data_IF_682180419761
#
_entry.id   IF_682180419761
#
_cell.length_a   1.000
_cell.length_b   1.000
_cell.length_c   1.000
_cell.angle_alpha   90.00
_cell.angle_beta   90.00
_cell.angle_gamma   90.00
#
_symmetry.space_group_name_H-M   'P 1'
#
loop_
_entity.id
_entity.type
_entity.pdbx_description
1 polymer ?
#
# COMPACT_ATOMS: atom_id res chain seq x y z
N UNK A 1 10.48 -6.69 17.95
CA UNK A 1 8.97 -7.00 17.25
C UNK A 1 9.81 -7.61 15.71
N UNK A 2 9.65 -8.05 14.94
CA UNK A 2 10.53 -8.51 13.40
C UNK A 2 9.65 -7.28 12.68
N UNK A 3 10.58 -6.98 12.00
CA UNK A 3 10.70 -5.67 10.73
C UNK A 3 10.01 -6.95 9.30
N UNK A 4 9.31 -6.05 8.69
CA UNK A 4 8.73 -6.64 7.24
C UNK A 4 9.46 -6.24 6.18
N UNK A 5 9.47 -4.60 6.03
CA UNK A 5 10.41 -3.50 5.42
C UNK A 5 11.69 -3.06 6.37
N UNK A 6 12.63 -2.86 6.09
CA UNK A 6 13.42 -2.02 6.39
C UNK A 6 14.17 -1.02 5.23
N UNK A 7 14.39 0.51 5.66
CA UNK A 7 15.28 1.24 4.85
C UNK A 7 16.24 1.98 5.87
N UNK A 8 17.39 1.53 5.05
CA UNK A 8 18.50 2.19 5.96
C UNK A 8 19.13 3.71 5.08
N UNK A 9 19.61 4.45 5.56
CA UNK A 9 20.06 5.83 4.83
C UNK A 9 19.45 5.71 3.06
N UNK A 10 18.41 5.36 2.91
CA UNK A 10 18.01 5.06 1.78
C UNK A 10 17.92 6.69 0.97
N UNK A 11 18.87 6.90 0.18
CA UNK A 11 18.67 8.03 -0.64
C UNK A 11 18.31 8.27 -2.23
N UNK A 12 17.87 9.48 -3.04
CA UNK A 12 17.27 9.23 -4.22
C UNK A 12 17.15 10.87 -4.35
N UNK A 13 18.43 11.76 -5.63
CA UNK A 13 17.78 12.39 -6.06
C UNK A 13 17.69 12.56 -7.85
N UNK A 14 17.16 13.92 -8.09
CA UNK A 14 16.89 14.38 -9.58
C UNK A 14 17.30 15.69 -9.42
N UNK A 15 17.74 15.58 -10.78
CA UNK A 15 19.06 16.52 -11.47
C UNK A 15 19.32 17.69 -10.41
N UNK A 16 19.73 16.76 -9.17
CA UNK A 16 20.37 17.79 -8.15
C UNK A 16 20.10 17.97 -6.81
N UNK A 17 18.37 17.71 -7.02
CA UNK A 17 17.59 18.31 -5.60
C UNK A 17 17.59 16.78 -5.24
N UNK A 18 17.72 16.21 -3.67
CA UNK A 18 17.41 15.13 -3.07
C UNK A 18 16.14 15.01 -2.53
N UNK A 19 14.92 14.20 -3.34
CA UNK A 19 13.91 13.94 -2.65
C UNK A 19 13.58 12.77 -1.78
N UNK A 20 14.71 11.70 -1.28
CA UNK A 20 15.10 11.48 -0.53
C UNK A 20 16.41 11.75 -0.07
N UNK A 21 16.52 11.78 1.52
CA UNK A 21 17.73 12.01 1.89
C UNK A 21 17.97 11.30 3.02
N UNK A 22 18.92 10.09 2.77
CA UNK A 22 19.73 9.53 4.29
C UNK A 22 18.25 8.77 5.28
N UNK A 23 17.18 8.99 4.38
CA UNK A 23 15.75 8.14 4.73
C UNK A 23 15.88 6.25 5.76
N UNK A 24 16.09 6.51 6.78
CA UNK A 24 16.09 4.95 7.84
C UNK A 24 14.65 5.00 8.13
N UNK A 25 13.84 4.13 8.53
CA UNK A 25 12.66 3.50 8.88
C UNK A 25 12.78 1.87 8.48
N UNK A 26 11.55 1.54 9.88
CA UNK A 26 11.13 0.25 9.82
C UNK A 26 9.22 -0.05 9.52
N UNK A 27 9.25 -1.04 8.62
CA UNK A 27 7.99 -1.49 9.02
C UNK A 27 7.29 -2.69 10.00
N UNK A 28 6.47 -3.07 10.76
CA UNK A 28 6.34 -4.20 11.42
C UNK A 28 5.44 -5.14 10.41
N UNK A 29 6.12 -6.69 11.21
CA UNK A 29 5.25 -7.86 10.39
C UNK A 29 3.99 -7.44 11.20
N UNK A 30 2.69 -8.10 10.29
CA UNK A 30 1.75 -7.81 11.16
C UNK A 30 1.01 -6.71 11.51
N UNK A 31 1.59 -5.57 11.40
CA UNK A 31 1.11 -4.26 11.35
C UNK A 31 0.45 -3.68 10.33
N UNK A 32 -0.31 -2.25 10.75
CA UNK A 32 -0.23 -1.41 9.40
C UNK A 32 0.48 -0.18 10.21
N UNK A 33 1.51 0.10 9.34
CA UNK A 33 2.70 1.28 9.53
C UNK A 33 1.86 2.22 8.40
N UNK A 34 1.62 3.70 9.21
CA UNK A 34 1.42 5.07 7.93
C UNK A 34 2.56 5.26 7.61
N UNK A 35 2.91 6.13 6.47
CA UNK A 35 3.90 6.66 5.94
C UNK A 35 2.94 7.88 5.76
N UNK A 36 3.35 9.00 6.37
CA UNK A 36 3.00 10.61 6.18
C UNK A 36 3.84 11.24 6.07
N UNK A 37 3.48 12.70 5.58
CA UNK A 37 4.04 14.02 5.69
C UNK A 37 3.31 14.70 4.68
N UNK A 38 3.62 16.53 4.84
CA UNK A 38 2.92 16.57 3.63
C UNK A 38 3.16 16.79 2.28
N UNK A 39 2.18 17.46 1.48
CA UNK A 39 2.73 17.33 -0.16
C UNK A 39 4.06 17.91 -0.42
N UNK A 40 4.58 16.90 -1.32
CA UNK A 40 6.43 17.45 -1.80
C UNK A 40 7.41 16.58 -0.47
N UNK A 41 6.73 16.04 0.73
CA UNK A 41 7.61 15.27 1.58
C UNK A 41 8.37 14.04 0.81
N UNK A 42 8.12 13.58 -0.47
CA UNK A 42 9.23 12.62 -0.81
C UNK A 42 8.22 11.37 -0.92
N UNK A 43 7.43 10.98 -0.12
CA UNK A 43 6.14 9.59 -0.29
C UNK A 43 6.08 8.73 -1.32
N UNK A 44 5.29 9.35 -2.30
CA UNK A 44 5.68 9.03 -3.63
C UNK A 44 7.03 8.60 -4.29
N UNK A 45 8.18 8.89 -3.87
CA UNK A 45 9.60 8.74 -4.21
C UNK A 45 9.94 7.58 -3.34
N UNK A 46 9.68 7.71 -1.84
CA UNK A 46 9.90 5.96 -1.20
C UNK A 46 9.19 4.81 -2.07
N UNK A 47 7.29 5.30 -1.61
CA UNK A 47 7.17 4.10 -2.43
C UNK A 47 7.55 3.46 -3.70
N UNK A 48 7.98 4.29 -4.12
CA UNK A 48 8.72 4.08 -5.91
C UNK A 48 9.71 3.43 -5.76
N UNK A 49 10.88 3.63 -4.82
CA UNK A 49 11.89 3.10 -4.79
C UNK A 49 11.53 1.27 -3.92
N UNK A 50 10.18 1.29 -3.25
CA UNK A 50 10.11 0.35 -2.47
C UNK A 50 9.53 -0.49 -3.62
N UNK A 51 9.01 -0.01 -4.10
CA UNK A 51 7.87 -0.96 -5.80
C UNK A 51 9.17 -1.74 -6.24
N UNK A 52 10.44 -0.72 -6.33
CA UNK A 52 11.39 -1.12 -7.74
C UNK A 52 11.34 -0.38 -8.86
N UNK A 53 10.43 0.76 -8.83
CA UNK A 53 9.72 1.78 -10.14
C UNK A 53 11.24 2.78 -9.74
N UNK A 54 11.92 2.84 -8.80
CA UNK A 54 12.64 3.76 -8.74
C UNK A 54 14.12 2.79 -8.53
N UNK A 55 15.49 3.33 -8.32
CA UNK A 55 16.45 2.53 -7.99
C UNK A 55 16.98 3.80 -7.14
N UNK A 56 17.36 3.38 -5.41
CA UNK A 56 18.40 3.94 -4.78
C UNK A 56 19.46 4.47 -5.05
N UNK A 57 19.73 5.85 -5.26
CA UNK A 57 21.49 6.45 -5.13
C UNK A 57 22.44 5.55 -4.07
N UNK A 58 22.06 5.32 -3.07
CA UNK A 58 23.11 4.99 -2.12
C UNK A 58 21.54 4.62 -0.79
N UNK A 59 22.48 3.88 0.17
CA UNK A 59 21.34 3.51 1.38
C UNK A 59 20.90 1.84 0.89
N UNK A 60 20.58 1.23 1.78
CA UNK A 60 19.92 -0.53 1.21
C UNK A 60 18.25 -0.19 1.51
N UNK A 61 17.39 -1.15 1.13
CA UNK A 61 15.81 -1.34 1.50
C UNK A 61 15.81 -3.02 1.59
N UNK A 62 15.63 -3.61 2.20
CA UNK A 62 14.85 -4.93 2.22
C UNK A 62 13.29 -5.32 2.97
N UNK A 63 12.80 -6.25 2.17
CA UNK A 63 11.48 -6.93 1.93
C UNK A 63 11.79 -8.26 2.75
N UNK A 64 11.25 -8.59 3.68
CA UNK A 64 11.62 -9.95 4.38
C UNK A 64 12.75 -10.50 4.77
N UNK A 65 13.58 -9.51 4.99
CA UNK A 65 15.05 -9.82 5.05
C UNK A 65 15.80 -9.75 3.70
N UNK A 66 15.27 -9.59 2.32
CA UNK A 66 15.70 -9.35 1.50
C UNK A 66 16.40 -8.23 0.79
N UNK A 67 17.60 -8.08 0.36
CA UNK A 67 18.07 -6.44 -0.44
C UNK A 67 16.84 -6.84 -1.95
N UNK A 68 16.26 -5.47 -1.77
CA UNK A 68 15.31 -4.84 -3.07
C UNK A 68 15.84 -3.45 -3.80
N UNK A 69 16.82 -2.67 -3.28
CA UNK A 69 17.23 -1.40 -3.20
C UNK A 69 17.69 -1.06 -4.73
N UNK A 70 17.56 -2.26 -5.72
CA UNK A 70 18.35 -1.95 -7.29
C UNK A 70 17.50 -3.49 -7.87
N UNK A 71 16.58 -3.88 -7.25
CA UNK A 71 15.67 -5.03 -8.11
C UNK A 71 14.24 -4.40 -8.89
N UNK A 72 14.00 -5.34 -9.79
CA UNK A 72 12.75 -5.09 -10.41
C UNK A 72 11.60 -5.06 -10.03
N UNK A 73 10.51 -4.29 -10.75
CA UNK A 73 9.39 -4.25 -9.75
C UNK A 73 8.75 -5.98 -10.14
N UNK A 74 8.87 -6.65 -10.92
CA UNK A 74 8.92 -8.03 -11.21
C UNK A 74 9.24 -9.04 -9.95
N UNK A 75 10.40 -8.68 -9.88
CA UNK A 75 11.47 -9.66 -8.52
C UNK A 75 11.11 -9.18 -7.03
N UNK A 76 10.70 -7.84 -6.78
CA UNK A 76 10.05 -7.46 -5.55
C UNK A 76 8.94 -8.28 -5.31
N UNK A 77 7.45 -7.87 -6.31
CA UNK A 77 6.60 -8.84 -6.45
C UNK A 77 6.44 -10.44 -6.22
N UNK A 78 7.47 -10.67 -6.77
CA UNK A 78 7.86 -12.46 -6.37
C UNK A 78 8.22 -12.36 -4.82
N UNK A 79 8.69 -11.57 -4.55
CA UNK A 79 8.95 -11.98 -2.86
C UNK A 79 7.92 -11.19 -1.97
N UNK A 80 7.17 -11.08 -2.92
CA UNK A 80 5.43 -10.78 -1.69
C UNK A 80 5.20 -9.33 -1.77
N UNK A 81 5.75 -8.37 -2.33
CA UNK A 81 5.24 -6.62 -2.22
C UNK A 81 4.15 -7.10 -3.27
N UNK A 82 2.95 -6.66 -3.06
CA UNK A 82 1.67 -6.22 -3.88
C UNK A 82 1.47 -4.52 -3.55
N UNK A 83 1.37 -3.92 -4.55
CA UNK A 83 0.81 -2.22 -4.23
C UNK A 83 -0.41 -1.88 -4.98
N UNK A 84 -1.25 -1.66 -4.38
CA UNK A 84 -2.46 -0.94 -5.25
C UNK A 84 -2.14 0.77 -5.09
N UNK A 85 -1.94 1.28 -6.27
CA UNK A 85 -2.45 3.10 -7.08
C UNK A 85 -2.76 4.20 -6.55
N UNK A 86 -2.63 5.34 -6.16
CA UNK A 86 -4.06 6.53 -5.88
C UNK A 86 -4.99 6.50 -6.77
N UNK A 87 -4.80 6.45 -8.15
CA UNK A 87 -6.16 6.28 -9.05
C UNK A 87 -6.32 4.68 -8.71
N UNK A 88 -7.35 3.73 -9.25
CA UNK A 88 -7.50 2.80 -9.51
C UNK A 88 -7.23 2.11 -10.54
N UNK A 89 -6.91 1.34 -10.88
CA UNK A 89 -6.25 0.75 -12.06
C UNK A 89 -6.94 -0.34 -12.31
N UNK A 90 -7.93 -1.09 -12.70
CA UNK A 90 -8.49 -1.69 -13.35
C UNK A 90 -8.36 -2.30 -14.77
N UNK A 91 -8.29 -3.44 -15.16
CA UNK A 91 -8.49 -3.79 -16.60
C UNK A 91 -9.52 -3.55 -17.30
N UNK A 92 -9.73 -2.79 -18.04
CA UNK A 92 -11.15 -2.56 -18.94
C UNK A 92 -11.91 -4.03 -19.25
N UNK A 93 -13.01 -4.39 -19.34
CA UNK A 93 -13.35 -5.23 -20.19
C UNK A 93 -13.44 -6.75 -19.20
N UNK A 94 -13.21 -6.37 -18.15
CA UNK A 94 -13.20 -7.45 -16.93
C UNK A 94 -14.34 -7.54 -15.95
N UNK A 95 -14.59 -8.60 -15.65
CA UNK A 95 -15.37 -8.42 -14.07
C UNK A 95 -14.50 -8.48 -12.81
N UNK A 96 -15.48 -8.52 -11.97
CA UNK A 96 -14.55 -8.46 -10.64
C UNK A 96 -13.64 -9.31 -9.91
N UNK A 97 -14.72 -10.42 -10.21
CA UNK A 97 -13.86 -11.76 -10.46
C UNK A 97 -12.84 -12.26 -11.25
N UNK A 98 -12.45 -11.75 -12.15
CA UNK A 98 -11.51 -11.94 -13.64
C UNK A 98 -10.33 -10.79 -13.22
N UNK A 99 -10.87 -9.47 -12.74
CA UNK A 99 -9.47 -9.04 -12.05
C UNK A 99 -8.74 -9.43 -10.92
N UNK A 100 -9.54 -10.34 -10.09
CA UNK A 100 -8.44 -10.71 -8.95
C UNK A 100 -7.96 -12.28 -9.22
N UNK A 101 -8.54 -12.65 -10.75
CA UNK A 101 -7.68 -13.81 -11.06
C UNK A 101 -6.56 -13.39 -11.88
N UNK A 102 -6.92 -12.31 -12.68
CA UNK A 102 -5.26 -11.79 -13.29
C UNK A 102 -4.02 -11.61 -12.08
N UNK A 103 -4.79 -11.04 -10.86
CA UNK A 103 -3.39 -10.55 -9.77
C UNK A 103 -2.88 -11.98 -9.12
N UNK A 104 -3.86 -13.04 -9.45
CA UNK A 104 -2.96 -14.41 -9.20
C UNK A 104 -1.77 -14.97 -9.75
N UNK A 105 -1.33 -14.38 -11.32
CA UNK A 105 -0.59 -14.38 -12.11
C UNK A 105 0.24 -13.80 -11.93
N UNK A 106 0.58 -12.73 -10.61
CA UNK A 106 1.85 -11.98 -10.89
C UNK A 106 3.40 -13.43 -10.04
N UNK A 107 3.23 -13.70 -9.48
CA UNK A 107 3.72 -15.43 -9.60
C UNK A 107 4.52 -15.98 -10.58
N UNK A 108 5.67 -15.70 -10.95
CA UNK A 108 6.41 -16.59 -12.16
C UNK A 108 6.02 -17.97 -12.48
N UNK A 109 5.01 -18.12 -12.70
CA UNK A 109 4.69 -19.84 -12.76
C UNK A 109 4.74 -20.11 -14.69
N UNK A 110 6.00 -20.31 -14.75
CA UNK A 110 6.15 -20.44 -16.37
C UNK A 110 5.06 -21.45 -17.24
N UNK A 111 3.95 -22.03 -15.96
CA UNK A 111 3.04 -23.13 -16.75
C UNK A 111 1.99 -21.89 -17.52
N UNK A 112 2.12 -20.62 -17.28
CA UNK A 112 0.77 -19.84 -18.23
C UNK A 112 0.34 -20.35 -19.52
N UNK A 113 1.51 -20.45 -20.57
CA UNK A 113 2.01 -21.00 -21.33
C UNK A 113 1.12 -22.46 -21.54
N UNK A 114 0.94 -23.30 -20.57
CA UNK A 114 0.14 -24.55 -20.66
C UNK A 114 -1.19 -24.33 -20.03
N UNK A 115 -2.05 -23.41 -19.61
CA UNK A 115 -2.88 -22.70 -19.11
C UNK A 115 -3.75 -22.54 -20.58
N UNK A 116 -3.11 -22.20 -21.60
CA UNK A 116 -3.80 -22.14 -23.04
C UNK A 116 -4.26 -23.41 -23.55
N UNK A 117 -3.47 -24.26 -23.25
CA UNK A 117 -3.70 -25.99 -23.42
C UNK A 117 -5.69 -26.13 -22.79
N UNK A 118 -6.46 -26.50 -23.95
CA UNK A 118 -7.69 -26.80 -23.10
C UNK A 118 -7.61 -28.71 -22.19
N UNK A 119 -6.47 -28.66 -21.45
CA UNK A 119 -6.34 -29.98 -20.80
C UNK A 119 -6.72 -30.12 -19.02
N UNK A 120 -7.20 -31.29 -19.06
CA UNK A 120 -8.02 -31.22 -17.87
C UNK A 120 -7.14 -30.76 -16.45
N UNK A 121 -6.17 -30.63 -16.92
CA UNK A 121 -5.31 -30.17 -15.88
C UNK A 121 -5.15 -28.27 -15.49
N UNK A 122 -5.02 -27.85 -16.96
CA UNK A 122 -5.66 -26.63 -16.79
C UNK A 122 -6.70 -25.92 -16.56
N UNK A 123 -7.92 -26.75 -16.84
CA UNK A 123 -9.33 -26.42 -16.46
C UNK A 123 -9.41 -26.41 -14.84
N UNK A 124 -9.09 -27.58 -13.86
CA UNK A 124 -8.98 -27.58 -12.69
C UNK A 124 -7.78 -26.35 -12.25
N UNK A 125 -6.88 -25.91 -12.41
CA UNK A 125 -5.68 -25.18 -11.93
C UNK A 125 -6.70 -23.49 -12.74
N UNK A 126 -7.60 -23.32 -13.67
CA UNK A 126 -8.54 -22.47 -13.64
C UNK A 126 -9.60 -22.15 -12.65
N UNK A 127 -10.23 -23.21 -11.93
CA UNK A 127 -10.94 -23.63 -11.40
C UNK A 127 -10.43 -23.26 -9.81
N UNK A 128 -9.58 -23.69 -9.80
CA UNK A 128 -9.03 -23.27 -8.16
C UNK A 128 -8.56 -22.07 -7.64
N UNK A 129 -7.65 -21.01 -9.44
CA UNK A 129 -7.72 -19.67 -9.28
C UNK A 129 -9.16 -18.73 -8.75
N UNK A 130 -10.35 -19.32 -9.84
CA UNK A 130 -11.74 -18.98 -9.25
C UNK A 130 -11.88 -18.74 -7.99
N UNK A 131 -11.85 -19.93 -7.53
CA UNK A 131 -12.27 -20.02 -6.36
C UNK A 131 -11.47 -19.48 -5.10
N UNK A 132 -10.33 -19.20 -5.52
CA UNK A 132 -9.56 -18.37 -4.56
C UNK A 132 -9.69 -16.81 -4.94
N UNK A 133 -9.89 -16.76 -5.88
CA UNK A 133 -10.37 -15.17 -6.48
C UNK A 133 -12.00 -14.82 -5.69
N UNK A 134 -13.05 -15.72 -6.06
CA UNK A 134 -14.71 -15.36 -4.83
C UNK A 134 -14.08 -15.41 -3.51
N UNK A 135 -13.22 -16.30 -3.09
CA UNK A 135 -12.81 -15.77 -1.36
C UNK A 135 -12.15 -15.06 -1.21
N UNK A 136 -11.17 -14.09 -2.30
CA UNK A 136 -10.90 -12.91 -1.37
C UNK A 136 -11.71 -11.62 -1.85
N UNK A 137 -12.85 -11.86 -3.21
CA UNK A 137 -13.60 -10.79 -3.17
C UNK A 137 -14.62 -10.88 -2.10
N UNK A 138 -15.27 -12.28 -1.11
CA UNK A 138 -15.93 -11.86 0.12
C UNK A 138 -14.72 -11.46 1.20
N UNK A 139 -13.70 -11.90 1.26
CA UNK A 139 -12.82 -10.84 2.20
C UNK A 139 -12.79 -9.34 1.71
N UNK A 140 -12.91 -8.80 1.22
CA UNK A 140 -13.09 -7.66 0.34
C UNK A 140 -14.52 -6.94 0.56
N UNK A 141 -15.26 -7.76 0.70
CA UNK A 141 -16.87 -7.91 0.59
C UNK A 141 -17.72 -7.20 -0.75
N UNK A 142 -16.90 -7.98 -1.67
CA UNK A 142 -17.26 -7.85 -3.33
C UNK A 142 -17.95 -9.33 -3.98
N UNK A 143 -17.82 -9.98 -3.09
CA UNK A 143 -18.82 -11.46 -3.90
C UNK A 143 -20.06 -11.56 -4.31
N UNK A 144 -20.84 -10.07 -3.76
CA UNK A 144 -22.30 -9.81 -5.01
C UNK A 144 -21.41 -9.58 -5.98
N UNK A 145 -20.57 -9.02 -6.14
CA UNK A 145 -20.34 -8.08 -7.70
C UNK A 145 -19.52 -8.91 -8.17
N UNK A 146 -19.04 -10.17 -8.20
CA UNK A 146 -18.51 -10.90 -8.64
C UNK A 146 -18.46 -11.57 -10.47
N UNK A 147 -19.43 -11.45 -11.15
CA UNK A 147 -20.06 -11.27 -12.22
C UNK A 147 -20.21 -9.44 -13.09
N UNK A 148 -19.86 -8.36 -11.74
CA UNK A 148 -20.24 -7.21 -12.91
C UNK A 148 -18.77 -6.83 -13.42
N UNK A 149 -19.06 -6.40 -14.48
CA UNK A 149 -17.54 -5.45 -15.00
C UNK A 149 -17.46 -4.66 -13.90
N UNK A 150 -16.41 -4.68 -13.97
CA UNK A 150 -15.08 -3.82 -12.41
C UNK A 150 -15.21 -2.62 -12.52
N UNK A 151 -15.17 -1.80 -13.94
CA UNK A 151 -15.75 -0.34 -14.48
C UNK A 151 -16.78 0.09 -14.47
N UNK A 152 -18.01 -0.49 -14.10
CA UNK A 152 -19.72 -0.10 -13.81
C UNK A 152 -19.76 0.04 -12.17
N UNK A 153 -18.65 -0.22 -11.46
CA UNK A 153 -18.87 -0.16 -9.99
C UNK A 153 -18.54 1.25 -9.89
N UNK A 154 -19.12 1.49 -8.11
CA UNK A 154 -18.86 2.46 -7.60
C UNK A 154 -17.40 2.91 -7.31
N UNK A 155 -16.67 3.91 -6.78
CA UNK A 155 -15.36 4.24 -6.64
C UNK A 155 -14.55 3.17 -5.48
N UNK A 156 -14.97 3.32 -4.45
CA UNK A 156 -15.74 2.48 -3.27
C UNK A 156 -15.42 0.94 -3.10
N UNK A 157 -16.25 0.55 -4.14
CA UNK A 157 -15.97 -0.55 -4.32
C UNK A 157 -15.24 -1.56 -5.46
N UNK A 158 -14.51 -0.45 -6.43
CA UNK A 158 -13.66 -0.27 -7.42
C UNK A 158 -12.39 -0.58 -6.47
N UNK A 159 -12.06 0.03 -5.74
CA UNK A 159 -10.81 0.01 -4.84
C UNK A 159 -10.95 -1.33 -4.24
N UNK A 160 -11.80 -1.71 -3.44
CA UNK A 160 -12.15 -2.70 -2.42
C UNK A 160 -11.59 -4.13 -3.76
N UNK A 161 -11.73 -4.12 -5.42
CA UNK A 161 -11.69 -5.16 -5.97
C UNK A 161 -10.12 -4.94 -6.37
N UNK A 162 -9.78 -3.60 -6.65
CA UNK A 162 -8.26 -3.58 -6.41
C UNK A 162 -7.22 -4.27 -5.80
N UNK A 163 -7.92 -3.76 -4.71
CA UNK A 163 -7.08 -4.53 -3.19
C UNK A 163 -7.33 -6.23 -3.12
N UNK A 164 -8.82 -6.74 -3.63
CA UNK A 164 -8.71 -8.23 -3.80
C UNK A 164 -7.92 -8.89 -4.47
N UNK A 165 -7.55 -8.04 -6.06
CA UNK A 165 -6.29 -8.21 -7.00
C UNK A 165 -5.33 -7.90 -6.24
N UNK A 166 -4.73 -7.33 -5.57
CA UNK A 166 -3.52 -7.18 -4.87
C UNK A 166 -3.17 -8.33 -4.36
N UNK A 167 -4.39 -8.81 -3.41
CA UNK A 167 -3.84 -10.15 -2.42
C UNK A 167 -3.90 -11.52 -3.40
N UNK A 168 -4.29 -11.48 -4.55
CA UNK A 168 -4.44 -12.66 -5.61
C UNK A 168 -3.35 -13.19 -5.51
N UNK A 169 -2.13 -12.17 -5.30
CA UNK A 169 -0.54 -12.71 -5.31
C UNK A 169 -0.18 -13.10 -3.89
N UNK A 170 -0.68 -13.25 -2.83
CA UNK A 170 -0.24 -13.74 -1.56
C UNK A 170 0.66 -12.70 -1.04
N UNK A 171 0.46 -11.87 -1.09
CA UNK A 171 1.31 -10.77 -0.05
C UNK A 171 1.55 -10.47 1.11
N UNK A 172 3.51 -10.64 1.06
CA UNK A 172 3.60 -10.64 2.68
C UNK A 172 3.59 -9.45 2.95
N UNK A 173 3.47 -8.17 2.12
CA UNK A 173 2.94 -6.64 2.29
C UNK A 173 2.41 -6.02 1.16
N UNK A 174 1.37 -5.44 1.69
CA UNK A 174 0.44 -4.39 0.74
C UNK A 174 0.67 -3.01 1.23
N UNK A 175 1.18 -2.36 0.39
CA UNK A 175 1.14 -0.91 -0.09
C UNK A 175 -0.35 -0.57 -0.50
N UNK A 176 -0.20 0.11 0.43
CA UNK A 176 -2.02 1.55 -0.34
C UNK A 176 -1.35 3.15 -0.04
N UNK A 177 -1.49 3.43 -1.14
CA UNK A 177 -0.97 4.58 -1.90
C UNK A 177 -2.06 5.31 -1.64
N UNK A 178 -2.37 6.23 -0.65
CA UNK A 178 -3.75 6.85 -0.52
C UNK A 178 -4.87 5.49 -1.07
N UNK A 179 -5.06 5.26 0.12
CA UNK A 179 -6.76 4.20 -0.49
C UNK A 179 -7.77 4.43 -0.26
N UNK A 180 -8.01 5.81 0.19
CA UNK A 180 -8.86 6.41 0.60
C UNK A 180 -9.36 8.02 -0.06
N UNK A 181 -8.13 8.56 -1.08
CA UNK A 181 -8.53 9.71 -1.77
C UNK A 181 -9.66 9.82 -2.38
N UNK A 182 -10.51 11.07 -2.61
CA UNK A 182 -11.67 11.24 -3.24
C UNK A 182 -13.06 10.37 -2.60
N UNK A 183 -13.26 9.50 -1.48
CA UNK A 183 -14.22 8.77 -0.96
C UNK A 183 -14.45 9.60 0.07
N UNK A 184 -15.82 9.39 -0.05
CA UNK A 184 -16.38 10.24 1.82
C UNK A 184 -15.85 9.36 3.17
N UNK A 185 -16.34 9.82 3.84
CA UNK A 185 -16.13 9.57 5.10
C UNK A 185 -16.31 8.35 5.61
N UNK A 186 -17.36 7.83 5.36
CA UNK A 186 -18.38 6.31 5.15
C UNK A 186 -17.11 5.42 4.43
N UNK A 187 -16.97 5.16 3.34
CA UNK A 187 -16.16 4.69 2.50
C UNK A 187 -14.79 4.55 2.87
N UNK A 188 -14.38 5.54 3.13
CA UNK A 188 -12.81 5.67 3.99
C UNK A 188 -12.45 4.90 5.17
N UNK A 189 -13.91 5.12 6.31
CA UNK A 189 -13.72 4.10 7.17
C UNK A 189 -14.14 2.29 6.94
N UNK A 190 -14.62 2.56 6.18
CA UNK A 190 -14.88 0.70 5.39
C UNK A 190 -13.54 0.37 5.18
N UNK A 191 -12.89 1.00 4.07
CA UNK A 191 -11.29 0.85 3.66
C UNK A 191 -10.53 0.75 5.09
N UNK A 192 -10.49 1.66 5.97
CA UNK A 192 -9.66 1.04 7.43
C UNK A 192 -9.92 0.24 7.72
N UNK A 193 -11.53 -0.20 8.03
CA UNK A 193 -11.57 -1.33 8.41
C UNK A 193 -11.13 -2.92 7.62
N UNK A 194 -11.19 -2.30 6.62
CA UNK A 194 -10.58 -3.65 5.59
C UNK A 194 -9.29 -3.76 6.04
N UNK A 195 -8.42 -2.71 6.35
CA UNK A 195 -7.03 -2.93 6.51
C UNK A 195 -6.34 -4.04 8.23
N UNK A 196 -7.49 -3.00 9.25
CA UNK A 196 -7.76 -3.91 10.29
C UNK A 196 -7.72 -5.46 10.10
N UNK A 197 -8.96 -5.76 9.05
CA UNK A 197 -9.08 -7.39 9.25
C UNK A 197 -7.71 -7.92 8.64
N UNK A 198 -7.45 -7.70 7.76
CA UNK A 198 -6.10 -8.07 6.57
C UNK A 198 -5.19 -8.13 7.40
N UNK A 199 -5.15 -6.88 8.39
CA UNK A 199 -3.51 -7.14 9.52
C UNK A 199 -3.93 -8.12 10.35
N UNK A 200 -5.25 -8.66 11.23
CA UNK A 200 -5.76 -9.21 12.05
C UNK A 200 -5.56 -11.08 11.37
N UNK A 201 -5.63 -11.17 10.44
CA UNK A 201 -5.08 -12.13 9.30
C UNK A 201 -3.61 -11.97 9.70
N UNK A 202 -3.00 -11.49 9.79
CA UNK A 202 -1.46 -11.43 9.88
C UNK A 202 -0.46 -10.94 8.24
N UNK A 203 -1.34 -9.89 7.51
CA UNK A 203 -1.16 -9.19 6.45
C UNK A 203 -0.15 -7.95 7.20
N UNK A 204 1.05 -7.73 6.64
CA UNK A 204 1.62 -6.46 6.92
C UNK A 204 1.32 -5.65 5.92
N UNK A 205 0.84 -4.00 6.23
CA UNK A 205 0.58 -2.79 5.24
C UNK A 205 1.59 -1.67 5.62
N UNK A 206 1.80 -1.18 4.49
CA UNK A 206 2.12 0.33 4.25
C UNK A 206 1.27 0.65 3.65
N UNK A 207 0.56 2.16 4.88
CA UNK A 207 -0.39 2.58 3.97
C UNK A 207 0.46 4.55 3.96
N UNK A 208 0.08 4.52 2.19
CA UNK A 208 0.65 6.22 2.54
C UNK A 208 -0.80 7.02 2.74
N UNK A 209 -1.11 7.87 3.81
CA UNK A 209 -2.18 8.65 3.90
C UNK A 209 -2.12 10.47 4.35
N UNK A 210 -2.51 11.11 4.39
CA UNK A 210 -2.43 12.78 4.66
C UNK A 210 -3.37 12.67 5.90
N UNK A 211 -4.50 11.93 5.39
CA UNK A 211 -5.87 11.84 6.23
C UNK A 211 -5.51 11.55 8.15
N UNK A 212 -5.06 12.57 8.89
CA UNK A 212 -4.40 12.44 10.01
C UNK A 212 -5.39 11.39 10.91
N UNK A 213 -6.85 12.05 10.70
CA UNK A 213 -7.95 11.09 11.40
C UNK A 213 -7.98 9.62 10.80
N UNK A 214 -7.27 9.42 9.83
CA UNK A 214 -7.45 8.15 9.18
C UNK A 214 -6.58 7.27 9.75
N UNK A 215 -4.73 7.74 9.64
CA UNK A 215 -3.55 7.39 10.29
C UNK A 215 -4.06 7.31 11.60
N UNK A 216 -5.07 7.71 12.36
CA UNK A 216 -4.81 7.77 13.97
C UNK A 216 -5.45 6.83 14.25
N UNK A 217 -6.73 6.12 13.63
CA UNK A 217 -7.69 5.06 13.87
C UNK A 217 -7.00 3.68 13.46
N UNK A 218 -6.66 4.12 12.61
CA UNK A 218 -6.21 2.77 11.43
C UNK A 218 -4.84 2.28 11.53
N UNK A 219 -3.63 3.07 11.90
CA UNK A 219 -2.15 2.54 11.70
C UNK A 219 -1.67 2.46 13.14
N UNK A 220 -0.75 1.21 13.43
CA UNK A 220 -0.30 0.91 14.33
C UNK A 220 0.79 1.40 14.97
N UNK A 221 1.30 1.76 14.21
CA UNK A 221 2.40 2.96 14.07
C UNK A 221 2.49 3.62 12.40
N UNK A 222 3.63 4.69 12.91
CA UNK A 222 3.30 5.88 12.09
C UNK A 222 5.06 5.99 11.87
N UNK A 223 5.45 6.53 10.09
CA UNK A 223 6.26 7.23 9.85
C UNK A 223 6.39 8.41 9.76
N UNK A 224 6.76 9.68 9.74
CA UNK A 224 6.84 11.27 9.25
C UNK A 224 7.98 11.56 8.43
N UNK A 225 7.41 11.98 7.17
CA UNK A 225 8.30 12.34 6.63
C UNK A 225 8.37 13.59 5.70
N UNK A 226 9.49 14.85 6.10
CA UNK A 226 9.31 15.78 5.44
C UNK A 226 10.59 16.47 4.59
N UNK A 227 10.42 16.84 3.10
CA UNK A 227 11.46 16.97 2.66
C UNK A 227 12.52 15.75 2.49
N UNK A 228 12.33 14.58 2.29
CA UNK A 228 12.52 13.65 1.95
C UNK A 228 13.50 12.74 3.27
N UNK A 229 13.32 13.65 4.29
CA UNK A 229 14.01 12.95 5.57
C UNK A 229 13.21 12.64 6.11
N UNK A 230 13.31 11.64 7.69
CA UNK A 230 12.79 11.19 8.21
C UNK A 230 12.42 12.56 9.85
N UNK A 231 11.45 12.60 10.07
CA UNK A 231 11.20 14.02 10.95
C UNK A 231 10.54 13.11 12.50
N UNK A 232 9.52 12.15 12.37
CA UNK A 232 9.06 11.48 13.60
C UNK A 232 8.81 10.06 13.17
N UNK A 233 8.49 9.22 14.51
CA UNK A 233 7.93 7.98 14.28
C UNK A 233 7.43 7.36 15.33
N UNK A 234 6.39 6.32 15.44
CA UNK A 234 6.16 5.60 16.65
C UNK A 234 4.35 5.84 16.48
N UNK A 235 3.95 6.33 17.78
CA UNK A 235 2.11 5.83 17.75
C UNK A 235 1.79 6.98 17.14
N UNK A 236 0.36 7.10 16.52
CA UNK A 236 -0.07 8.27 15.25
C UNK A 236 -0.04 9.43 16.26
N UNK A 237 -0.46 9.23 17.52
CA UNK A 237 -1.05 10.38 18.34
C UNK A 237 -0.25 10.96 18.78
N UNK A 238 0.85 10.26 19.68
CA UNK A 238 2.47 10.72 19.92
C UNK A 238 2.97 11.83 18.94
N UNK A 239 2.84 11.28 17.69
CA UNK A 239 3.81 11.97 16.15
C UNK A 239 3.28 13.22 15.97
N UNK A 240 1.37 13.22 15.70
CA UNK A 240 0.82 14.70 15.45
C UNK A 240 1.09 15.55 16.52
N UNK A 241 1.15 14.72 17.82
CA UNK A 241 1.17 16.28 18.58
C UNK A 241 2.51 16.57 18.80
N UNK A 242 3.56 16.25 17.65
CA UNK A 242 5.06 16.57 17.93
C UNK A 242 5.31 17.72 17.32
N UNK A 243 6.52 18.89 18.12
CA UNK A 243 6.06 20.10 17.01
C UNK A 243 6.66 19.84 15.91
N UNK A 244 7.59 19.46 16.03
CA UNK A 244 8.42 19.24 14.70
C UNK A 244 6.99 18.83 13.22
N UNK A 245 6.79 17.49 13.12
CA UNK A 245 5.24 17.53 12.78
C UNK A 245 4.46 18.19 12.21
N UNK A 246 3.88 19.09 13.68
CA UNK A 246 2.84 20.33 13.49
C UNK A 246 3.60 21.37 12.65
N UNK A 247 4.86 21.63 12.93
CA UNK A 247 5.40 22.81 12.18
C UNK A 247 5.60 22.34 10.20
N UNK A 248 5.78 20.64 10.41
CA UNK A 248 5.83 20.92 8.98
C UNK A 248 4.49 20.78 8.23
N UNK A 249 3.32 20.78 8.40
CA UNK A 249 1.94 20.38 8.05
C UNK A 249 1.23 21.84 8.16
N UNK A 250 1.71 22.78 9.29
CA UNK A 250 0.91 24.20 9.57
C UNK A 250 1.64 25.33 9.39
N UNK A 251 3.03 25.31 9.20
CA UNK A 251 4.16 26.27 9.35
C UNK A 251 4.52 26.56 10.08
N UNK A 252 5.09 27.80 10.55
CA UNK A 252 5.55 28.44 12.11
C UNK A 252 5.05 29.09 12.51
N UNK A 253 3.77 29.42 12.27
CA UNK A 253 2.88 31.08 12.35
C UNK A 253 1.38 30.32 13.30
N UNK A 254 1.83 28.98 13.63
CA UNK A 254 0.34 28.46 14.36
C UNK A 254 0.84 27.89 15.13
N UNK A 255 1.91 27.77 16.13
CA UNK A 255 2.07 27.40 17.57
C UNK A 255 1.39 28.05 18.38
N UNK A 256 1.08 29.66 18.17
CA UNK A 256 0.68 30.67 19.43
C UNK A 256 -1.49 30.00 19.67
N UNK A 257 -1.61 29.57 20.78
CA UNK A 257 -2.57 29.64 22.06
C UNK A 257 -3.88 28.70 21.44
N UNK A 258 -4.09 27.89 21.22
CA UNK A 258 -5.38 26.76 20.69
C UNK A 258 -5.11 25.42 20.75
N UNK A 259 -4.69 24.83 21.48
CA UNK A 259 -4.17 23.60 20.55
C UNK A 259 -5.43 22.56 20.71
N UNK A 260 -6.18 22.85 19.57
CA UNK A 260 -7.24 22.40 19.31
C UNK A 260 -8.56 22.95 18.12
N UNK A 261 -8.02 23.79 17.62
CA UNK A 261 -8.31 24.65 16.87
C UNK A 261 -9.14 23.83 15.46
N UNK A 262 -10.25 23.97 14.68
CA UNK A 262 -10.29 23.52 13.66
C UNK A 262 -9.39 22.00 12.59
N UNK A 263 -9.62 21.16 12.96
CA UNK A 263 -10.30 19.89 11.68
C UNK A 263 -10.92 20.15 10.92
N UNK A 264 -11.13 20.95 10.08
CA UNK A 264 -12.45 20.88 9.14
C UNK A 264 -11.81 20.19 8.22
#
# INVERSE_FOLDING_TARGET
MSAILELDRASKSFGGIAAVSELSFVAGRGRVTGLMGPNGAGKTTVINLISGLLTCDSGSIKLDGAEISRSKPHDIGALGLARTYQNVRLISGLTALEQVVAGSFVKRDTSFIASFLHTPAARRRMRALRDKAMHLLERVGMAHAAGTLAETLSYGEQRRVEIARALGADPVLLLLDEPTAGMNPQESNEIGLLTHRLRDEGLSILMVEHNMKLVVDFCDSVVVVNFGRHIADGKPLDCIKDPKVQEAYFGKQRIDADGLGAIG
#
